data_IF_396759456730
#
_entry.id   IF_396759456730
#
_cell.length_a   1.000
_cell.length_b   1.000
_cell.length_c   1.000
_cell.angle_alpha   90.00
_cell.angle_beta   90.00
_cell.angle_gamma   90.00
#
_symmetry.space_group_name_H-M   'P 1'
#
loop_
_entity.id
_entity.type
_entity.pdbx_description
1 polymer ?
#
# COMPACT_ATOMS: atom_id res chain seq x y z
N UNK A 1 32.11 9.49 29.19
CA UNK A 1 32.24 9.67 27.72
C UNK A 1 31.12 9.03 26.73
N UNK A 2 31.32 9.51 25.97
CA UNK A 2 30.22 8.94 24.84
C UNK A 2 29.76 8.10 24.30
N UNK A 3 30.17 7.14 25.08
CA UNK A 3 30.31 5.68 24.76
C UNK A 3 29.62 4.77 25.72
N UNK A 4 29.88 5.56 27.13
CA UNK A 4 29.15 5.06 28.60
C UNK A 4 27.55 5.79 28.25
N UNK A 5 27.30 6.48 27.64
CA UNK A 5 26.15 7.12 27.27
C UNK A 5 25.02 6.34 26.32
N UNK A 6 25.48 5.66 25.27
CA UNK A 6 25.32 5.20 24.43
C UNK A 6 24.50 3.82 25.25
N UNK A 7 25.51 2.92 25.72
CA UNK A 7 25.63 1.65 26.26
C UNK A 7 24.56 2.20 27.74
N UNK A 8 24.15 2.75 28.46
CA UNK A 8 23.36 3.05 29.49
C UNK A 8 21.82 3.30 28.44
N UNK A 9 21.97 3.80 26.93
CA UNK A 9 20.60 3.87 26.92
C UNK A 9 20.13 2.67 26.09
N UNK A 10 20.73 1.55 25.57
CA UNK A 10 20.62 0.29 25.23
C UNK A 10 20.52 -0.20 26.15
N UNK A 11 20.86 -0.32 27.52
CA UNK A 11 20.74 -1.45 28.96
C UNK A 11 18.67 -0.72 29.45
N UNK A 12 18.59 0.77 28.86
CA UNK A 12 17.10 1.30 29.19
C UNK A 12 16.26 0.76 28.53
N UNK A 13 16.69 0.60 27.25
CA UNK A 13 15.79 0.46 26.10
C UNK A 13 15.55 -1.33 26.44
N UNK A 14 16.50 -2.23 27.09
CA UNK A 14 16.10 -3.56 27.21
C UNK A 14 15.62 -3.92 28.46
N UNK A 15 15.87 -3.36 29.23
CA UNK A 15 14.93 -3.16 30.71
C UNK A 15 13.24 -2.43 30.88
N UNK A 16 12.88 -1.45 29.53
CA UNK A 16 11.87 -1.87 29.52
C UNK A 16 10.85 -3.17 28.97
N UNK A 17 10.57 -3.57 29.79
CA UNK A 17 9.53 -4.76 30.44
C UNK A 17 8.27 -4.44 29.36
N UNK A 18 7.79 -4.04 28.83
CA UNK A 18 6.89 -4.33 28.43
C UNK A 18 6.06 -4.85 28.59
N UNK A 19 5.87 -5.89 30.01
CA UNK A 19 4.55 -6.48 30.10
C UNK A 19 3.01 -5.94 29.88
N UNK A 20 2.74 -5.30 28.81
CA UNK A 20 1.20 -5.52 28.21
C UNK A 20 1.15 -6.13 27.40
N UNK A 21 -0.12 -7.06 28.11
CA UNK A 21 -0.17 -8.09 26.99
C UNK A 21 -0.97 -7.28 25.41
N UNK A 22 0.28 -7.47 24.97
CA UNK A 22 -0.06 -6.88 23.46
C UNK A 22 -0.38 -8.03 23.25
N UNK A 23 -1.01 -8.31 22.26
CA UNK A 23 -1.62 -9.39 21.55
C UNK A 23 -1.09 -9.23 19.98
N UNK A 24 -0.14 -10.33 19.93
CA UNK A 24 1.03 -9.58 18.52
C UNK A 24 -0.45 -9.98 17.34
N UNK A 25 -0.51 -8.97 16.78
CA UNK A 25 -1.19 -8.81 15.64
C UNK A 25 -0.42 -10.46 14.45
N UNK A 26 -1.20 -11.51 14.29
CA UNK A 26 -0.90 -12.29 13.37
C UNK A 26 -0.71 -11.50 12.02
N UNK A 27 0.50 -12.04 11.38
CA UNK A 27 1.52 -10.90 10.20
C UNK A 27 0.64 -10.93 9.09
N UNK A 28 -0.49 -12.16 9.05
CA UNK A 28 -1.32 -12.24 7.82
C UNK A 28 -2.87 -11.21 8.16
N UNK A 29 -3.28 -11.18 8.82
CA UNK A 29 -4.48 -10.42 8.71
C UNK A 29 -4.42 -8.66 9.04
N UNK A 30 -4.51 -8.28 7.78
CA UNK A 30 -4.49 -6.54 7.48
C UNK A 30 -5.50 -6.13 8.50
N UNK A 31 -5.38 -5.46 8.96
CA UNK A 31 -6.52 -4.77 9.92
C UNK A 31 -6.76 -3.17 9.17
N UNK A 32 -7.53 -2.81 8.69
CA UNK A 32 -8.05 -1.78 8.01
C UNK A 32 -8.65 -0.55 9.06
N UNK A 33 -9.08 -1.30 10.82
CA UNK A 33 -9.42 -0.52 11.81
C UNK A 33 -8.07 0.30 11.59
N UNK A 34 -6.87 -0.27 11.56
CA UNK A 34 -5.73 -0.01 11.88
C UNK A 34 -5.27 1.15 11.33
N UNK A 35 -5.25 0.95 10.24
CA UNK A 35 -5.06 1.47 8.97
C UNK A 35 -5.86 3.25 8.72
N UNK A 36 -7.11 2.64 9.06
CA UNK A 36 -7.57 4.16 8.65
C UNK A 36 -7.70 5.01 10.01
N UNK A 37 -6.86 4.28 11.44
CA UNK A 37 -6.95 5.12 12.49
C UNK A 37 -5.41 6.31 11.97
N UNK A 38 -4.36 5.29 11.54
CA UNK A 38 -3.07 6.04 11.19
C UNK A 38 -3.51 6.71 9.70
N UNK A 39 -4.11 6.68 9.11
CA UNK A 39 -4.22 7.61 8.26
C UNK A 39 -4.79 9.11 8.61
N UNK A 40 -5.62 8.82 9.89
CA UNK A 40 -6.42 9.77 10.15
C UNK A 40 -5.00 11.26 11.63
N UNK A 41 -4.21 9.93 11.85
CA UNK A 41 -3.48 10.64 12.28
C UNK A 41 -2.05 11.40 11.40
N UNK A 42 -2.06 10.47 10.48
CA UNK A 42 -1.20 11.39 9.95
C UNK A 42 -1.96 12.59 8.71
N UNK A 43 -3.22 12.06 8.64
CA UNK A 43 -3.95 13.66 8.05
C UNK A 43 -3.26 14.89 9.05
N UNK A 44 -3.78 14.24 10.32
CA UNK A 44 -3.58 15.75 11.67
C UNK A 44 -1.98 16.07 11.86
N UNK A 45 -1.49 15.44 11.49
CA UNK A 45 0.13 15.38 11.51
C UNK A 45 0.27 16.28 10.21
N UNK A 46 0.35 16.30 9.20
CA UNK A 46 0.68 16.74 7.97
C UNK A 46 -0.39 17.95 7.29
N UNK A 47 -0.89 18.20 7.88
CA UNK A 47 -2.48 19.15 7.54
C UNK A 47 -2.16 20.20 8.61
N UNK A 48 -1.71 21.76 8.24
CA UNK A 48 -1.84 22.36 9.58
C UNK A 48 -1.92 23.48 8.60
N UNK A 49 -3.01 24.93 9.00
CA UNK A 49 -3.24 25.63 8.40
C UNK A 49 -2.40 26.89 9.14
N UNK A 50 -2.11 27.96 7.64
CA UNK A 50 -1.69 29.09 7.72
C UNK A 50 -2.47 30.46 8.98
N UNK A 51 -3.67 29.97 8.89
CA UNK A 51 -4.74 30.91 10.38
C UNK A 51 -4.07 29.90 11.70
N UNK A 52 -3.68 31.28 12.66
CA UNK A 52 -3.42 30.44 13.80
C UNK A 52 -3.96 30.47 14.62
N UNK A 53 -5.41 30.51 14.70
CA UNK A 53 -6.53 30.04 15.68
C UNK A 53 -7.00 29.13 15.18
N UNK A 54 -7.31 28.25 13.64
CA UNK A 54 -6.95 27.06 13.27
C UNK A 54 -5.38 25.90 13.65
N UNK A 55 -4.80 26.32 13.48
CA UNK A 55 -3.34 25.98 14.24
C UNK A 55 -3.25 25.75 15.64
N UNK A 56 -4.26 25.90 16.03
CA UNK A 56 -4.31 25.78 17.45
C UNK A 56 -5.45 24.51 17.96
N UNK A 57 -6.29 24.43 17.08
CA UNK A 57 -7.45 23.43 17.12
C UNK A 57 -6.70 22.16 16.69
N UNK A 58 -5.78 22.67 15.41
CA UNK A 58 -5.15 21.34 14.71
C UNK A 58 -4.20 20.52 15.32
N UNK A 59 -3.13 21.37 16.40
CA UNK A 59 -2.39 20.76 17.39
C UNK A 59 -2.90 20.24 18.21
N UNK A 60 -4.10 20.27 19.08
CA UNK A 60 -5.29 19.82 20.12
C UNK A 60 -5.68 18.78 19.27
N UNK A 61 -6.02 18.45 18.08
CA UNK A 61 -6.62 17.39 17.28
C UNK A 61 -5.46 16.48 17.37
N UNK A 62 -4.03 16.78 17.12
CA UNK A 62 -3.07 15.93 16.92
C UNK A 62 -3.11 15.34 18.34
N UNK A 63 -2.56 15.97 18.98
CA UNK A 63 -2.66 15.97 20.72
C UNK A 63 -3.37 14.78 20.96
N UNK A 64 -4.56 14.78 21.01
CA UNK A 64 -5.28 13.71 20.95
C UNK A 64 -5.19 11.73 20.59
N UNK A 65 -4.42 12.00 19.96
CA UNK A 65 -3.90 10.59 19.10
C UNK A 65 -2.51 9.85 20.31
N UNK A 66 -2.34 10.75 20.84
CA UNK A 66 -1.17 10.14 21.59
C UNK A 66 -1.69 9.73 23.41
N UNK A 67 -1.19 8.75 23.90
CA UNK A 67 -1.14 8.50 24.83
C UNK A 67 -0.12 9.39 26.37
N UNK A 68 0.51 10.28 26.01
CA UNK A 68 0.93 10.93 26.93
C UNK A 68 1.13 12.17 25.92
N UNK A 69 1.43 13.30 27.01
CA UNK A 69 1.39 14.72 26.36
C UNK A 69 2.67 14.71 25.84
N UNK A 70 2.40 15.10 24.50
CA UNK A 70 4.04 15.47 23.43
C UNK A 70 4.36 16.60 23.88
N UNK A 71 5.57 16.49 24.40
CA UNK A 71 6.67 17.85 24.38
C UNK A 71 6.82 18.34 23.17
N UNK A 72 6.03 19.24 22.07
CA UNK A 72 6.71 19.38 21.25
C UNK A 72 7.31 20.63 21.36
N UNK A 73 7.44 21.85 22.27
CA UNK A 73 7.85 22.94 22.16
C UNK A 73 9.34 22.74 22.62
N UNK A 74 9.32 21.46 23.66
CA UNK A 74 11.00 21.58 24.25
C UNK A 74 11.77 20.19 23.09
N UNK A 75 11.31 20.30 22.26
CA UNK A 75 11.90 18.98 20.79
C UNK A 75 12.63 19.83 20.39
N UNK A 76 12.16 21.19 19.93
CA UNK A 76 12.28 22.53 18.93
C UNK A 76 11.69 22.17 17.52
N UNK A 77 10.70 21.42 17.45
CA UNK A 77 10.06 21.29 16.40
C UNK A 77 8.70 22.70 16.29
N UNK A 78 9.28 23.08 15.29
CA UNK A 78 8.69 24.57 14.36
C UNK A 78 7.99 23.33 13.59
N UNK A 79 6.79 23.65 13.32
CA UNK A 79 6.08 23.42 11.91
C UNK A 79 5.37 24.34 11.18
N UNK A 80 5.73 24.37 10.42
CA UNK A 80 5.43 25.07 8.51
C UNK A 80 3.90 25.04 8.62
N UNK A 81 3.05 25.99 7.88
CA UNK A 81 1.83 25.55 6.98
C UNK A 81 1.93 24.54 6.13
N UNK A 82 1.47 23.54 6.33
CA UNK A 82 1.33 22.32 5.81
C UNK A 82 0.79 21.60 5.28
N UNK A 83 0.40 20.90 3.63
CA UNK A 83 -0.65 20.51 3.45
C UNK A 83 -0.42 18.51 2.82
N UNK A 84 -0.79 17.62 3.45
CA UNK A 84 -1.19 16.37 3.12
C UNK A 84 -1.19 16.45 1.65
N UNK A 85 -0.29 15.55 0.53
CA UNK A 85 -1.20 15.03 -0.97
C UNK A 85 -0.97 13.52 -0.84
N UNK A 86 0.02 12.95 -0.36
CA UNK A 86 -0.45 11.30 -0.69
C UNK A 86 0.56 10.79 1.14
N UNK A 87 -0.52 10.08 1.17
CA UNK A 87 -0.18 8.97 2.18
C UNK A 87 0.22 7.31 2.02
N UNK A 88 1.22 6.54 1.83
CA UNK A 88 0.91 5.24 1.50
C UNK A 88 1.10 4.19 2.63
N UNK A 89 0.80 4.11 3.15
CA UNK A 89 1.62 2.59 4.24
C UNK A 89 2.43 1.46 3.41
N UNK A 90 3.51 1.52 3.80
CA UNK A 90 4.63 1.20 3.22
C UNK A 90 4.85 -0.54 3.96
N UNK A 91 4.81 -0.63 5.38
CA UNK A 91 4.84 -2.02 6.07
C UNK A 91 4.46 -1.91 7.70
N UNK A 92 4.00 -2.89 8.31
CA UNK A 92 3.74 -2.70 9.89
C UNK A 92 4.30 -3.82 10.26
N UNK A 93 5.41 -3.09 11.68
CA UNK A 93 6.39 -4.11 12.21
C UNK A 93 7.01 -3.31 13.57
N UNK A 94 6.31 -4.72 14.41
CA UNK A 94 6.93 -4.29 15.92
C UNK A 94 6.37 -2.59 16.29
N UNK A 95 5.22 -3.00 15.90
CA UNK A 95 4.08 -1.75 16.68
C UNK A 95 4.25 -0.32 15.71
N UNK A 96 5.38 -0.27 14.91
CA UNK A 96 5.82 0.75 14.14
C UNK A 96 5.16 0.51 12.67
N UNK A 97 4.51 1.79 12.76
CA UNK A 97 3.59 2.28 11.22
C UNK A 97 4.85 2.46 9.90
N UNK A 98 5.42 2.10 8.91
CA UNK A 98 6.09 3.01 8.20
C UNK A 98 5.33 3.41 6.45
N UNK A 99 5.29 4.95 6.62
CA UNK A 99 4.35 5.28 5.71
C UNK A 99 5.58 6.16 4.54
N UNK A 100 4.59 5.97 3.49
CA UNK A 100 5.62 6.95 2.08
C UNK A 100 4.62 8.67 2.35
N UNK A 101 5.03 9.30 2.78
CA UNK A 101 4.75 10.81 2.23
C UNK A 101 4.90 11.53 1.55
N UNK A 102 4.23 12.41 0.86
CA UNK A 102 4.26 13.40 -0.09
C UNK A 102 3.65 14.60 0.81
N UNK A 103 3.85 16.01 0.66
CA UNK A 103 3.45 16.81 1.15
C UNK A 103 3.85 18.08 0.75
N UNK A 104 3.06 19.47 1.07
CA UNK A 104 4.20 20.46 0.52
C UNK A 104 3.51 21.68 1.78
N UNK A 105 4.64 22.19 2.01
CA UNK A 105 5.06 23.27 2.66
C UNK A 105 5.14 25.10 2.08
N UNK A 106 4.64 25.79 3.03
CA UNK A 106 4.53 27.02 2.86
C UNK A 106 5.33 27.97 3.80
N UNK A 107 6.52 28.27 3.13
CA UNK A 107 7.69 28.95 3.63
C UNK A 107 7.55 30.52 3.16
N UNK A 108 7.19 31.07 4.44
CA UNK A 108 6.93 32.52 4.10
C UNK A 108 6.71 33.07 2.44
N UNK A 109 5.39 33.24 2.49
CA UNK A 109 4.63 33.93 1.10
C UNK A 109 5.30 33.17 -0.22
N UNK A 110 6.44 32.21 -0.05
CA UNK A 110 6.95 31.67 -0.94
C UNK A 110 6.04 30.40 -2.03
N UNK A 111 5.93 30.38 -2.76
CA UNK A 111 5.33 28.98 -3.31
C UNK A 111 6.15 27.54 -2.77
N UNK A 112 4.84 27.28 -2.23
CA UNK A 112 4.61 25.90 -1.89
C UNK A 112 5.75 25.12 -2.38
N UNK A 113 6.25 24.10 -1.32
CA UNK A 113 7.71 23.71 -1.89
C UNK A 113 6.96 21.65 -1.17
N UNK A 114 7.24 20.75 -2.26
CA UNK A 114 6.80 19.31 -2.26
C UNK A 114 7.98 18.97 -1.73
N UNK A 115 7.42 18.11 -0.81
CA UNK A 115 8.55 16.91 0.14
C UNK A 115 8.17 15.41 -0.29
N UNK A 116 8.84 14.33 -0.28
CA UNK A 116 8.79 12.73 -0.29
C UNK A 116 9.56 12.37 0.78
N UNK A 117 9.04 11.83 1.80
CA UNK A 117 9.77 11.08 2.87
C UNK A 117 9.10 10.37 3.43
N UNK A 118 9.86 8.85 4.10
CA UNK A 118 9.62 8.06 4.91
C UNK A 118 9.57 8.26 6.30
N UNK A 119 7.96 7.92 6.77
CA UNK A 119 7.60 8.37 7.91
C UNK A 119 6.76 7.10 8.90
N UNK A 120 7.47 6.97 9.94
CA UNK A 120 7.54 5.95 10.90
C UNK A 120 6.92 6.64 12.31
N UNK A 121 5.85 5.73 12.65
CA UNK A 121 4.84 5.96 13.48
C UNK A 121 5.05 4.78 14.52
N UNK A 122 5.02 4.76 15.34
CA UNK A 122 5.14 4.01 16.48
C UNK A 122 3.48 4.40 17.69
N UNK A 123 2.71 3.34 17.73
CA UNK A 123 1.46 2.78 18.00
C UNK A 123 1.28 2.15 18.98
N UNK A 124 0.30 1.74 19.81
CA UNK A 124 0.25 0.96 20.46
C UNK A 124 -1.39 0.31 20.64
N UNK A 125 -2.07 -1.15 21.84
CA UNK A 125 -3.68 -0.70 20.84
C UNK A 125 -4.00 -1.23 22.60
N UNK A 126 -4.87 -0.76 22.48
CA UNK A 126 -5.47 -0.94 24.30
C UNK A 126 -6.97 -1.16 24.06
N UNK A 127 -7.58 -1.86 24.70
CA UNK A 127 -9.64 -2.06 24.92
C UNK A 127 -10.04 -2.06 23.40
N UNK A 128 -9.51 -2.75 22.86
CA UNK A 128 -9.30 -2.59 21.25
C UNK A 128 -9.12 -1.20 20.32
N UNK A 129 -8.90 -0.06 20.96
CA UNK A 129 -8.53 1.06 20.41
C UNK A 129 -6.83 1.44 20.23
N UNK A 130 -6.43 2.25 19.17
CA UNK A 130 -4.86 2.30 19.23
C UNK A 130 -4.96 3.68 19.75
N UNK A 131 -3.53 3.98 20.07
CA UNK A 131 -2.92 5.33 20.05
C UNK A 131 -1.62 5.79 19.57
N UNK A 132 -0.99 6.65 19.71
CA UNK A 132 0.25 7.07 19.33
C UNK A 132 1.53 6.91 20.83
N UNK A 133 2.17 5.83 20.51
CA UNK A 133 2.66 5.69 21.50
C UNK A 133 4.17 6.21 22.01
N UNK A 134 4.89 7.12 20.79
CA UNK A 134 5.64 7.90 21.21
C UNK A 134 6.18 8.63 19.74
N UNK A 135 6.91 9.73 19.95
CA UNK A 135 6.69 10.52 18.71
C UNK A 135 7.16 9.81 17.61
N UNK A 136 6.60 10.42 16.38
CA UNK A 136 7.31 9.79 15.08
C UNK A 136 8.41 10.26 14.72
N UNK A 137 8.92 9.84 13.70
CA UNK A 137 10.18 10.18 12.88
C UNK A 137 10.51 9.77 11.41
N UNK A 138 11.19 10.74 10.69
CA UNK A 138 11.53 10.86 9.28
C UNK A 138 12.51 9.52 9.50
N UNK A 139 12.30 8.89 7.94
CA UNK A 139 13.44 8.02 7.29
C UNK A 139 13.77 8.25 5.60
N UNK A 140 14.53 8.08 5.26
CA UNK A 140 15.06 7.50 3.99
C UNK A 140 13.83 6.62 3.53
N UNK A 141 13.91 7.12 2.14
CA UNK A 141 12.44 5.85 1.40
C UNK A 141 13.97 4.88 0.58
N UNK A 142 12.89 2.99 0.77
CA UNK A 142 13.90 2.43 0.56
C UNK A 142 12.76 2.39 -0.92
N UNK A 143 13.53 1.95 -2.34
CA UNK A 143 13.11 1.42 -3.12
C UNK A 143 12.97 -0.17 -2.74
N UNK A 144 12.10 -0.61 -3.12
CA UNK A 144 11.31 -1.94 -3.12
C UNK A 144 11.89 -2.28 -4.81
N UNK A 145 12.09 -1.86 -5.82
CA UNK A 145 12.60 -2.19 -7.04
C UNK A 145 14.01 -2.97 -6.99
N UNK A 146 13.71 -3.97 -7.72
CA UNK A 146 14.95 -4.71 -7.70
C UNK A 146 15.68 -3.57 -8.82
N UNK A 147 17.16 -3.54 -8.75
CA UNK A 147 17.86 -2.91 -9.59
C UNK A 147 18.63 -4.11 -10.84
N UNK A 148 18.55 -5.20 -10.42
CA UNK A 148 19.16 -6.08 -11.68
C UNK A 148 18.26 -7.34 -11.28
N UNK A 149 18.21 -7.58 -12.24
CA UNK A 149 17.43 -9.90 -12.65
C UNK A 149 17.85 -10.54 -13.46
N UNK A 150 17.97 -11.37 -13.06
CA UNK A 150 18.38 -12.21 -14.14
C UNK A 150 17.48 -12.62 -15.38
N UNK A 151 17.87 -13.08 -16.66
CA UNK A 151 17.16 -13.67 -17.42
C UNK A 151 16.12 -14.67 -16.80
N UNK A 152 16.55 -15.90 -16.14
CA UNK A 152 16.47 -17.18 -15.57
C UNK A 152 14.97 -16.26 -14.80
N UNK A 153 14.76 -15.32 -13.99
CA UNK A 153 13.88 -14.68 -12.86
C UNK A 153 12.50 -14.33 -13.55
N UNK A 154 12.92 -14.10 -14.95
CA UNK A 154 11.41 -14.00 -15.73
C UNK A 154 10.50 -15.17 -15.69
N UNK A 155 9.35 -14.70 -15.52
CA UNK A 155 8.31 -15.57 -15.55
C UNK A 155 8.18 -16.60 -17.17
N UNK A 156 8.56 -17.80 -17.12
CA UNK A 156 8.31 -18.86 -18.18
C UNK A 156 7.52 -19.55 -18.25
N UNK A 157 6.64 -18.88 -18.85
CA UNK A 157 4.79 -19.33 -19.45
C UNK A 157 5.59 -19.79 -20.34
N UNK A 158 5.94 -21.30 -20.70
CA UNK A 158 6.38 -22.60 -21.53
C UNK A 158 4.97 -23.56 -21.32
N UNK A 159 4.26 -23.80 -22.51
CA UNK A 159 4.01 -25.05 -22.66
C UNK A 159 4.52 -26.49 -22.18
N UNK A 160 4.14 -27.19 -20.89
CA UNK A 160 4.75 -28.33 -20.91
C UNK A 160 4.53 -29.87 -22.00
N UNK A 161 2.72 -29.69 -22.04
CA UNK A 161 2.64 -30.49 -23.25
C UNK A 161 2.31 -30.26 -24.62
N UNK A 162 2.48 -31.11 -25.07
CA UNK A 162 2.04 -30.90 -26.84
C UNK A 162 0.72 -31.07 -26.92
N UNK A 163 0.13 -29.89 -27.49
CA UNK A 163 -1.35 -29.48 -27.94
C UNK A 163 -1.40 -29.47 -29.66
N UNK A 164 -2.51 -30.34 -29.97
CA UNK A 164 -2.57 -30.56 -31.38
C UNK A 164 -2.70 -28.70 -31.98
N UNK A 165 -2.58 -28.68 -32.96
CA UNK A 165 -3.33 -27.46 -33.94
C UNK A 165 -4.81 -26.99 -33.39
N UNK A 166 -5.43 -28.34 -33.94
CA UNK A 166 -6.74 -28.20 -33.70
C UNK A 166 -7.57 -27.97 -31.88
N UNK A 167 -6.62 -28.44 -31.18
CA UNK A 167 -7.08 -28.27 -29.42
C UNK A 167 -6.68 -26.78 -29.58
N UNK A 168 -5.16 -26.07 -29.89
CA UNK A 168 -5.41 -24.77 -29.66
C UNK A 168 -6.11 -24.01 -30.28
N UNK A 169 -6.77 -24.21 -31.96
CA UNK A 169 -8.06 -23.82 -32.05
C UNK A 169 -9.19 -23.40 -31.23
N UNK A 170 -9.41 -24.44 -30.76
CA UNK A 170 -10.74 -24.93 -30.54
C UNK A 170 -10.43 -23.86 -28.69
N UNK A 171 -9.31 -23.80 -28.32
CA UNK A 171 -9.32 -23.15 -27.09
C UNK A 171 -9.25 -21.65 -27.67
N UNK A 172 -8.58 -21.15 -28.18
CA UNK A 172 -8.90 -20.05 -28.74
C UNK A 172 -9.71 -19.13 -29.22
N UNK A 173 -10.45 -20.19 -29.48
CA UNK A 173 -11.84 -19.83 -29.97
C UNK A 173 -12.91 -19.57 -29.09
N UNK A 174 -12.96 -20.31 -27.86
CA UNK A 174 -13.85 -20.22 -26.49
C UNK A 174 -12.83 -19.01 -26.12
N UNK A 175 -11.78 -19.40 -26.27
CA UNK A 175 -11.58 -17.60 -25.49
C UNK A 175 -11.91 -16.31 -26.20
N UNK A 176 -11.88 -15.93 -27.60
CA UNK A 176 -12.49 -15.09 -28.08
C UNK A 176 -14.44 -14.77 -27.78
N UNK A 177 -14.70 -16.00 -27.54
CA UNK A 177 -16.18 -16.08 -27.21
C UNK A 177 -15.82 -15.41 -25.59
N UNK A 178 -15.22 -15.68 -24.78
CA UNK A 178 -15.35 -15.43 -23.70
C UNK A 178 -14.89 -14.35 -23.25
N UNK A 179 -13.62 -13.71 -23.77
CA UNK A 179 -13.11 -12.34 -23.93
C UNK A 179 -14.22 -11.22 -24.14
N UNK A 180 -14.90 -11.37 -25.50
CA UNK A 180 -16.12 -10.90 -26.32
C UNK A 180 -16.93 -10.31 -25.41
N UNK A 181 -17.91 -11.67 -24.57
CA UNK A 181 -18.95 -11.80 -23.61
C UNK A 181 -18.25 -10.83 -22.29
N UNK A 182 -17.07 -11.48 -22.01
CA UNK A 182 -16.30 -10.57 -20.72
C UNK A 182 -16.73 -9.12 -20.57
N UNK A 183 -16.45 -8.16 -21.61
CA UNK A 183 -16.40 -6.77 -22.11
C UNK A 183 -17.78 -6.27 -22.39
N UNK A 184 -18.50 -7.04 -22.48
CA UNK A 184 -19.85 -6.46 -23.11
C UNK A 184 -21.25 -7.21 -22.65
N UNK A 185 -21.44 -8.27 -22.61
CA UNK A 185 -22.51 -9.06 -22.18
C UNK A 185 -22.93 -9.75 -21.00
N UNK A 186 -23.65 -9.53 -19.86
CA UNK A 186 -23.16 -10.71 -18.84
C UNK A 186 -24.27 -11.67 -18.71
N UNK A 187 -25.26 -11.75 -19.91
CA UNK A 187 -26.42 -12.85 -19.75
C UNK A 187 -25.04 -13.99 -20.36
N UNK A 188 -24.72 -13.69 -21.10
CA UNK A 188 -23.89 -14.30 -22.36
C UNK A 188 -22.49 -15.19 -21.37
N UNK A 189 -21.81 -14.40 -20.93
CA UNK A 189 -20.78 -14.65 -19.57
C UNK A 189 -21.52 -15.69 -18.60
N UNK A 190 -22.66 -15.08 -18.24
CA UNK A 190 -23.28 -16.03 -16.86
C UNK A 190 -23.31 -17.73 -18.05
N UNK A 191 -23.13 -17.80 -19.21
CA UNK A 191 -23.83 -19.24 -19.65
C UNK A 191 -22.55 -19.70 -19.75
N UNK A 192 -21.48 -19.33 -19.45
CA UNK A 192 -19.77 -19.96 -20.16
C UNK A 192 -19.17 -19.81 -18.77
N UNK A 193 -19.30 -18.88 -17.58
CA UNK A 193 -18.48 -18.39 -16.96
C UNK A 193 -19.47 -17.70 -15.35
N UNK A 194 -20.34 -18.08 -14.90
CA UNK A 194 -21.60 -18.03 -13.82
C UNK A 194 -20.74 -16.94 -12.85
N UNK A 195 -19.65 -17.26 -12.44
CA UNK A 195 -19.36 -16.37 -11.39
C UNK A 195 -18.38 -14.88 -11.36
N UNK A 196 -18.29 -14.74 -12.60
CA UNK A 196 -17.33 -13.78 -13.66
C UNK A 196 -18.34 -12.45 -13.70
N UNK A 197 -18.45 -11.18 -13.50
CA UNK A 197 -18.42 -10.26 -13.69
C UNK A 197 -18.14 -9.61 -15.04
N UNK A 198 -19.06 -8.85 -16.00
CA UNK A 198 -18.74 -8.04 -17.10
C UNK A 198 -17.66 -7.04 -16.81
N UNK A 199 -16.86 -6.76 -17.22
CA UNK A 199 -15.53 -5.22 -17.18
C UNK A 199 -16.50 -4.65 -17.72
N UNK A 200 -17.05 -3.04 -17.12
CA UNK A 200 -17.62 -1.88 -18.01
C UNK A 200 -16.02 -0.91 -18.76
N UNK A 201 -16.59 -0.85 -19.34
CA UNK A 201 -15.84 0.41 -20.23
C UNK A 201 -14.50 0.06 -20.95
N UNK A 202 -14.76 -1.51 -21.41
CA UNK A 202 -13.39 -1.92 -22.01
C UNK A 202 -13.70 -2.63 -23.19
N UNK A 203 -13.32 -2.94 -24.43
CA UNK A 203 -13.42 -3.63 -25.38
C UNK A 203 -12.55 -4.51 -25.45
N UNK A 204 -12.90 -5.58 -25.72
CA UNK A 204 -11.26 -6.87 -26.09
C UNK A 204 -10.95 -7.07 -27.67
N UNK A 205 -9.82 -6.52 -27.83
CA UNK A 205 -9.23 -6.59 -28.91
C UNK A 205 -8.96 -7.68 -29.51
N UNK A 206 -7.78 -8.25 -29.20
CA UNK A 206 -7.19 -9.55 -30.05
C UNK A 206 -6.70 -10.64 -28.44
N UNK A 207 -6.30 -12.10 -28.56
CA UNK A 207 -5.59 -12.83 -27.98
C UNK A 207 -3.75 -12.62 -28.43
N UNK A 208 -3.12 -12.38 -27.78
CA UNK A 208 -1.59 -11.73 -28.31
C UNK A 208 -0.95 -13.41 -27.88
N UNK A 209 -1.06 -14.14 -26.82
CA UNK A 209 -0.60 -15.65 -26.51
C UNK A 209 -1.72 -16.36 -25.75
N UNK A 210 -1.47 -17.98 -26.19
CA UNK A 210 -1.71 -18.43 -25.56
C UNK A 210 -1.09 -19.74 -24.72
N UNK A 211 -0.85 -20.45 -24.02
CA UNK A 211 0.05 -21.07 -23.16
C UNK A 211 -1.41 -22.57 -22.52
N UNK A 212 -0.99 -23.50 -23.59
CA UNK A 212 -1.36 -24.61 -22.51
C UNK A 212 -0.64 -25.56 -21.90
N UNK A 213 -1.25 -25.86 -20.43
CA UNK A 213 -0.73 -27.28 -19.55
C UNK A 213 -1.93 -28.04 -19.01
N UNK A 214 -2.12 -29.17 -18.90
CA UNK A 214 -2.70 -30.43 -18.35
C UNK A 214 -2.79 -30.10 -16.98
N UNK A 215 -3.39 -30.17 -15.86
CA UNK A 215 -3.22 -30.22 -14.78
C UNK A 215 -4.31 -31.26 -13.92
N UNK A 216 -3.77 -32.45 -13.90
CA UNK A 216 -4.38 -33.50 -13.64
C UNK A 216 -5.64 -33.63 -14.97
N UNK A 217 -6.88 -33.78 -14.67
CA UNK A 217 -8.12 -33.69 -15.36
C UNK A 217 -8.64 -31.98 -15.98
N UNK A 218 -8.05 -31.27 -15.72
CA UNK A 218 -8.42 -29.67 -15.91
C UNK A 218 -7.04 -29.31 -17.31
N UNK A 219 -7.64 -28.51 -18.52
CA UNK A 219 -6.60 -27.83 -19.19
C UNK A 219 -6.79 -26.53 -18.55
N UNK A 220 -5.72 -25.67 -18.47
CA UNK A 220 -5.71 -24.36 -17.78
C UNK A 220 -4.99 -23.98 -18.93
N UNK A 221 -5.74 -22.43 -19.31
CA UNK A 221 -4.66 -21.42 -20.55
C UNK A 221 -3.92 -20.72 -19.55
N UNK A 222 -2.88 -20.00 -19.92
CA UNK A 222 -2.18 -18.87 -19.84
C UNK A 222 -2.85 -18.24 -20.60
N UNK A 223 -3.52 -17.23 -20.70
CA UNK A 223 -3.38 -16.04 -21.88
C UNK A 223 -3.33 -14.96 -21.45
N UNK A 224 -2.56 -13.82 -22.76
CA UNK A 224 -2.10 -12.64 -22.67
C UNK A 224 -3.32 -11.82 -23.96
N UNK A 225 -4.12 -11.14 -23.62
CA UNK A 225 -5.29 -10.34 -24.04
C UNK A 225 -5.53 -9.13 -24.41
N UNK A 226 -5.50 -8.44 -25.14
CA UNK A 226 -5.26 -6.71 -25.38
C UNK A 226 -6.63 -6.45 -25.50
N UNK A 227 -6.93 -5.35 -24.78
CA UNK A 227 -8.03 -4.94 -24.25
C UNK A 227 -7.90 -2.79 -24.61
N UNK A 228 -8.64 -2.59 -25.14
CA UNK A 228 -9.41 -1.18 -24.78
C UNK A 228 -9.89 -0.33 -23.99
N UNK A 229 -9.49 0.30 -23.39
CA UNK A 229 -10.06 1.20 -22.28
C UNK A 229 -9.58 2.80 -22.53
N UNK A 230 -10.77 3.63 -22.50
CA UNK A 230 -10.97 4.81 -23.17
C UNK A 230 -9.92 5.73 -24.16
N UNK A 231 -9.97 4.65 -25.04
CA UNK A 231 -9.62 4.78 -26.17
C UNK A 231 -7.69 4.78 -26.10
N UNK A 232 -7.16 3.95 -24.79
CA UNK A 232 -6.17 3.47 -25.16
C UNK A 232 -5.98 1.83 -24.66
N UNK A 233 -5.14 1.17 -25.69
CA UNK A 233 -4.93 -0.10 -25.26
C UNK A 233 -3.80 -0.63 -24.51
N UNK A 234 -4.13 -1.83 -23.80
CA UNK A 234 -3.58 -2.63 -22.71
C UNK A 234 -3.68 -4.29 -22.62
N UNK A 235 -2.49 -4.90 -22.22
CA UNK A 235 -2.49 -6.13 -22.39
C UNK A 235 -1.96 -6.41 -21.29
#
# INVERSE_FOLDING_TARGET
TLSNQVTSLQESIKNIDITSNQTKMEPDQYNYQLQYYLNDYVYAYFTLSQDTNKQQEQVKRLENFYNFVPDIKSQGQIRNPSELVSAQLLTVEDNIARYKIKYKEKINNENAKEYQTGFNIPFGRKDGKFFISGLPWFSALTSYQAGQFNEEEKLKLSATDQFSDSEHKKVEKFLTIFFTNYTSNQDNLNLIAPDITVVSNTKFKTIDYIYLKNEGDSLIAYVQATFEVGGSTHS
#
